data_IF_856159508517
#
_entry.id   IF_856159508517
#
_cell.length_a   1.000
_cell.length_b   1.000
_cell.length_c   1.000
_cell.angle_alpha   90.00
_cell.angle_beta   90.00
_cell.angle_gamma   90.00
#
_symmetry.space_group_name_H-M   'P 1'
#
loop_
_entity.id
_entity.type
_entity.pdbx_description
1 polymer ?
#
# COMPACT_ATOMS: atom_id res chain seq x y z
N UNK A 1 -24.81 -26.46 -14.63
CA UNK A 1 -24.49 -26.04 -16.24
C UNK A 1 -25.65 -26.94 -16.94
N UNK A 2 -26.89 -25.56 -17.44
CA UNK A 2 -27.82 -25.84 -17.94
C UNK A 2 -28.05 -25.05 -18.96
N UNK A 3 -27.21 -25.65 -20.34
CA UNK A 3 -27.41 -24.53 -21.27
C UNK A 3 -29.11 -25.00 -22.29
N UNK A 4 -29.65 -23.91 -22.62
CA UNK A 4 -31.17 -24.18 -23.50
C UNK A 4 -31.05 -23.56 -24.78
N UNK A 5 -30.26 -24.38 -25.70
CA UNK A 5 -30.39 -23.78 -27.45
C UNK A 5 -31.67 -23.47 -28.02
N UNK A 6 -31.95 -22.60 -28.05
CA UNK A 6 -33.24 -22.45 -28.85
C UNK A 6 -32.85 -22.50 -30.60
N UNK A 7 -33.51 -23.00 -31.18
CA UNK A 7 -33.19 -23.57 -32.32
C UNK A 7 -34.46 -22.55 -33.27
N UNK A 8 -34.32 -21.39 -33.75
CA UNK A 8 -34.95 -20.93 -35.06
C UNK A 8 -35.11 -21.32 -36.23
N UNK A 9 -35.55 -21.68 -36.88
CA UNK A 9 -35.86 -22.49 -38.48
C UNK A 9 -36.55 -21.38 -39.01
N UNK A 10 -35.93 -20.43 -39.44
CA UNK A 10 -36.69 -19.37 -40.83
C UNK A 10 -37.38 -20.34 -42.10
N UNK A 11 -38.83 -20.23 -42.35
CA UNK A 11 -39.25 -20.76 -43.52
C UNK A 11 -39.03 -19.94 -44.46
N UNK A 12 -38.44 -20.61 -45.79
CA UNK A 12 -38.29 -19.74 -47.20
C UNK A 12 -39.72 -19.41 -47.28
N UNK A 13 -40.57 -18.44 -48.05
CA UNK A 13 -41.50 -18.26 -48.63
C UNK A 13 -42.29 -16.91 -49.61
N UNK A 14 -41.82 -17.39 -50.75
CA UNK A 14 -42.44 -16.36 -51.51
C UNK A 14 -42.46 -14.95 -51.52
N UNK A 15 -41.87 -14.98 -53.40
CA UNK A 15 -42.19 -13.13 -53.64
C UNK A 15 -43.52 -12.66 -54.01
N UNK A 16 -43.57 -11.37 -53.38
CA UNK A 16 -44.38 -10.61 -54.85
C UNK A 16 -44.03 -10.04 -54.89
N UNK A 17 -43.52 -9.03 -55.97
CA UNK A 17 -43.05 -7.92 -56.24
C UNK A 17 -44.46 -6.76 -56.63
N UNK A 18 -44.76 -5.63 -55.77
CA UNK A 18 -45.69 -4.44 -56.76
C UNK A 18 -44.33 -3.01 -56.81
N UNK A 19 -44.44 -2.82 -57.78
CA UNK A 19 -44.07 -1.40 -58.55
C UNK A 19 -45.30 -0.06 -57.69
N UNK A 20 -44.96 0.12 -57.27
CA UNK A 20 -45.64 2.03 -57.23
C UNK A 20 -44.64 2.58 -57.46
N UNK A 21 -44.21 3.62 -58.90
CA UNK A 21 -43.84 4.85 -58.87
C UNK A 21 -44.46 6.11 -58.09
N UNK A 22 -43.81 6.47 -57.20
CA UNK A 22 -44.82 8.06 -56.67
C UNK A 22 -43.25 9.11 -57.68
N UNK A 23 -43.96 9.81 -58.61
CA UNK A 23 -43.01 10.79 -58.78
C UNK A 23 -44.08 11.89 -58.24
N UNK A 24 -43.34 13.04 -57.12
CA UNK A 24 -43.88 13.82 -56.91
C UNK A 24 -42.89 14.81 -56.46
N UNK A 25 -42.66 16.18 -57.37
CA UNK A 25 -41.38 17.27 -57.04
C UNK A 25 -41.34 17.57 -55.57
N UNK A 26 -40.07 17.68 -55.20
CA UNK A 26 -40.15 18.21 -53.65
C UNK A 26 -39.02 19.35 -53.85
N UNK A 27 -39.38 20.39 -53.35
CA UNK A 27 -38.66 21.65 -53.43
C UNK A 27 -36.64 20.91 -53.15
N UNK A 28 -36.06 21.57 -53.37
CA UNK A 28 -34.27 20.77 -53.05
C UNK A 28 -34.30 21.95 -51.75
N UNK A 29 -34.71 20.94 -50.62
CA UNK A 29 -34.19 21.32 -48.82
C UNK A 29 -32.55 21.23 -49.17
N UNK A 30 -31.83 22.16 -49.50
CA UNK A 30 -29.98 21.89 -49.04
C UNK A 30 -30.27 21.83 -47.43
N UNK A 31 -30.22 20.65 -46.83
CA UNK A 31 -30.30 20.34 -45.72
C UNK A 31 -28.40 21.10 -45.81
N UNK A 32 -27.59 22.17 -45.49
CA UNK A 32 -26.39 22.31 -45.52
C UNK A 32 -26.34 21.64 -44.09
N UNK A 33 -25.31 20.12 -44.22
CA UNK A 33 -25.10 19.85 -43.13
C UNK A 33 -24.30 20.53 -41.96
N UNK A 34 -25.12 20.70 -41.02
CA UNK A 34 -24.42 21.59 -39.93
C UNK A 34 -23.05 20.17 -39.42
N UNK A 35 -21.90 21.13 -39.95
CA UNK A 35 -20.56 20.14 -39.11
C UNK A 35 -20.95 20.45 -38.02
N UNK A 36 -21.30 18.97 -37.67
CA UNK A 36 -20.69 18.90 -35.59
C UNK A 36 -19.36 19.50 -35.40
N UNK A 37 -18.68 20.63 -34.82
CA UNK A 37 -17.25 20.53 -34.32
C UNK A 37 -17.54 20.21 -33.86
N UNK A 38 -16.14 18.90 -34.17
CA UNK A 38 -15.84 18.19 -33.36
C UNK A 38 -15.05 18.75 -32.06
N UNK A 39 -15.59 18.83 -31.19
CA UNK A 39 -15.09 19.86 -29.58
C UNK A 39 -13.34 18.55 -29.62
N UNK A 40 -12.60 19.42 -30.33
CA UNK A 40 -10.59 18.79 -29.91
C UNK A 40 -10.89 18.72 -28.17
N UNK A 41 -10.68 17.65 -27.84
CA UNK A 41 -10.55 17.14 -26.54
C UNK A 41 -9.83 17.76 -25.90
N UNK A 42 -9.59 18.48 -24.46
CA UNK A 42 -9.14 19.39 -24.51
C UNK A 42 -7.63 18.76 -23.86
N UNK A 43 -6.71 19.56 -24.69
CA UNK A 43 -5.29 19.13 -24.48
C UNK A 43 -5.11 18.80 -22.87
N UNK A 44 -4.67 17.59 -22.76
CA UNK A 44 -4.48 16.71 -21.08
C UNK A 44 -2.77 17.11 -21.19
N UNK A 45 -3.58 18.07 -20.13
CA UNK A 45 -1.81 18.69 -19.67
C UNK A 45 -0.91 17.65 -18.95
N UNK A 46 -0.18 16.97 -19.45
CA UNK A 46 1.09 16.22 -18.33
C UNK A 46 1.93 16.96 -18.08
N UNK A 47 1.71 16.98 -16.11
CA UNK A 47 2.84 17.23 -15.60
C UNK A 47 3.67 17.03 -15.50
N UNK A 48 5.43 17.35 -15.88
CA UNK A 48 6.13 16.23 -16.49
C UNK A 48 6.75 15.93 -14.65
N UNK A 49 7.27 14.46 -14.70
CA UNK A 49 7.51 14.08 -13.68
C UNK A 49 8.51 14.65 -12.78
N UNK A 50 9.43 15.40 -13.38
CA UNK A 50 10.37 16.22 -12.67
C UNK A 50 10.32 17.69 -12.12
N UNK A 51 8.63 18.11 -12.08
CA UNK A 51 8.06 19.14 -11.29
C UNK A 51 8.13 17.87 -9.85
N UNK A 52 7.90 16.95 -9.38
CA UNK A 52 7.64 16.41 -8.56
C UNK A 52 8.85 15.99 -7.51
N UNK A 53 10.08 16.15 -8.10
CA UNK A 53 11.52 15.76 -7.78
C UNK A 53 11.66 16.52 -6.45
N UNK A 54 11.44 17.44 -6.06
CA UNK A 54 11.63 18.71 -5.53
C UNK A 54 10.82 18.39 -4.02
N UNK A 55 9.89 17.69 -4.30
CA UNK A 55 8.45 17.39 -3.28
C UNK A 55 9.51 16.13 -2.40
N UNK A 56 9.29 16.81 -0.95
CA UNK A 56 9.58 16.03 0.17
C UNK A 56 8.02 15.86 0.97
N UNK A 57 7.88 14.55 1.57
CA UNK A 57 7.39 14.18 2.69
C UNK A 57 7.25 15.00 4.16
N UNK A 58 6.35 15.38 4.56
CA UNK A 58 6.52 16.26 5.93
C UNK A 58 5.57 15.73 6.79
N UNK A 59 6.18 15.28 7.74
CA UNK A 59 5.66 15.53 9.20
C UNK A 59 4.81 16.41 9.47
N UNK A 60 3.39 16.34 9.43
CA UNK A 60 2.49 17.86 9.94
C UNK A 60 1.78 18.16 11.20
N UNK A 61 2.48 16.92 12.10
CA UNK A 61 2.34 16.87 13.28
C UNK A 61 0.96 15.83 13.51
N UNK A 62 0.42 15.05 14.76
CA UNK A 62 -0.38 13.97 14.87
C UNK A 62 -1.87 15.08 14.12
N UNK A 63 -2.60 14.59 12.77
CA UNK A 63 -3.64 14.78 12.28
C UNK A 63 -5.06 14.45 12.65
N UNK A 64 -4.49 13.19 13.56
CA UNK A 64 -5.40 12.34 14.08
C UNK A 64 -4.84 11.87 15.36
N UNK A 65 -5.17 12.20 16.98
CA UNK A 65 -4.41 11.42 18.14
C UNK A 65 -4.88 9.70 17.94
N UNK A 66 -4.52 9.17 17.12
CA UNK A 66 -5.02 7.82 16.52
C UNK A 66 -3.34 7.07 16.20
N UNK A 67 -3.15 6.24 16.86
CA UNK A 67 -2.15 5.10 16.43
C UNK A 67 -2.29 4.04 17.45
N UNK A 68 -1.73 2.86 17.11
CA UNK A 68 -1.40 2.09 18.48
C UNK A 68 -0.38 1.67 18.00
N UNK A 69 0.61 1.62 19.40
CA UNK A 69 1.71 1.02 19.86
C UNK A 69 1.99 -0.39 20.17
N UNK A 70 2.34 -0.91 19.55
CA UNK A 70 2.30 -2.61 19.81
C UNK A 70 4.01 -2.93 20.72
N UNK A 71 4.76 -2.32 20.65
CA UNK A 71 5.90 -2.63 21.53
C UNK A 71 6.84 -0.82 21.70
N UNK A 72 7.81 -0.91 22.67
CA UNK A 72 8.12 -0.09 23.13
C UNK A 72 9.50 -0.69 23.88
N UNK A 73 10.90 -0.38 23.35
CA UNK A 73 12.27 -0.81 24.22
C UNK A 73 13.13 0.60 24.08
N UNK A 74 13.54 0.27 25.57
CA UNK A 74 14.08 1.19 25.88
C UNK A 74 15.62 0.99 26.06
N UNK A 75 16.83 1.85 26.19
CA UNK A 75 17.96 1.24 26.18
C UNK A 75 18.44 1.23 27.44
N UNK A 76 18.74 0.12 28.16
CA UNK A 76 19.19 0.42 29.78
C UNK A 76 20.44 1.03 30.10
N UNK A 77 20.45 2.14 30.64
CA UNK A 77 21.49 2.87 30.84
C UNK A 77 21.52 4.20 30.22
N UNK A 78 20.97 4.44 29.14
CA UNK A 78 20.47 5.78 28.65
C UNK A 78 18.90 5.89 27.91
N UNK A 79 18.29 6.67 28.73
CA UNK A 79 16.78 7.25 28.67
C UNK A 79 16.97 8.27 27.72
N UNK A 80 17.42 8.44 27.03
CA UNK A 80 17.56 9.31 25.54
C UNK A 80 17.31 8.61 24.61
N UNK A 81 17.15 7.15 24.76
CA UNK A 81 17.36 6.37 23.45
C UNK A 81 16.28 5.60 23.45
N UNK A 82 15.19 5.51 22.91
CA UNK A 82 14.02 4.81 22.83
C UNK A 82 13.79 4.31 21.02
N UNK A 83 13.09 2.98 21.14
CA UNK A 83 11.91 2.83 20.22
C UNK A 83 11.07 2.12 20.40
N UNK A 84 10.10 2.54 19.05
CA UNK A 84 8.68 2.07 19.40
C UNK A 84 8.41 1.55 18.14
N UNK A 85 7.50 0.48 17.79
CA UNK A 85 6.86 -0.54 17.33
C UNK A 85 5.48 0.01 16.99
N UNK A 86 5.17 -0.34 15.82
CA UNK A 86 3.41 0.51 15.75
C UNK A 86 2.77 -0.57 14.94
N UNK A 87 1.67 -0.59 15.26
CA UNK A 87 0.56 -1.45 14.55
C UNK A 87 0.67 -1.31 12.42
N UNK A 88 1.38 -0.27 12.36
CA UNK A 88 0.67 0.31 10.63
C UNK A 88 1.59 1.57 10.65
N UNK A 89 2.46 1.84 11.24
CA UNK A 89 3.71 2.82 11.20
C UNK A 89 5.10 2.68 11.18
N UNK A 90 4.99 1.36 11.03
CA UNK A 90 7.19 1.32 11.02
C UNK A 90 7.26 1.38 12.28
N UNK A 91 8.85 0.98 12.58
CA UNK A 91 9.78 1.08 13.66
C UNK A 91 9.86 3.00 13.98
N UNK A 92 9.80 3.50 15.47
CA UNK A 92 10.66 4.84 15.54
C UNK A 92 11.73 4.95 16.16
N UNK A 93 12.15 5.83 16.23
CA UNK A 93 13.52 6.04 17.28
C UNK A 93 13.93 7.58 17.54
N UNK A 94 13.98 7.65 19.25
CA UNK A 94 14.23 9.21 19.45
C UNK A 94 15.57 8.43 19.98
N UNK A 95 16.17 9.83 20.15
CA UNK A 95 17.95 10.19 20.81
C UNK A 95 18.00 11.05 21.87
N UNK A 96 16.68 11.65 21.89
CA UNK A 96 16.35 12.95 22.58
C UNK A 96 15.31 13.02 23.98
N UNK A 97 15.32 11.46 24.89
CA UNK A 97 14.23 11.31 25.31
C UNK A 97 12.55 11.58 25.01
N UNK A 98 12.70 11.41 23.54
CA UNK A 98 10.68 11.45 22.94
C UNK A 98 10.59 12.78 22.70
N UNK A 99 11.31 13.66 22.74
CA UNK A 99 11.28 15.51 22.42
C UNK A 99 10.64 15.49 20.76
N UNK A 100 11.71 14.21 20.00
CA UNK A 100 11.90 14.04 18.35
C UNK A 100 11.61 12.61 18.24
N UNK A 101 10.92 12.03 16.99
CA UNK A 101 11.20 10.54 16.81
C UNK A 101 11.68 11.18 15.35
N UNK A 102 12.48 9.66 14.74
CA UNK A 102 12.97 9.64 13.55
C UNK A 102 11.73 8.27 12.87
N UNK A 103 11.32 8.45 11.96
CA UNK A 103 11.33 6.51 11.66
C UNK A 103 12.45 5.94 10.69
N UNK A 104 12.84 4.83 11.27
CA UNK A 104 14.04 4.30 10.92
C UNK A 104 13.61 2.97 9.57
N UNK A 105 12.57 2.68 9.72
CA UNK A 105 11.74 1.25 9.02
C UNK A 105 10.96 1.70 7.68
N UNK A 106 10.94 3.38 7.43
CA UNK A 106 9.83 3.36 6.32
C UNK A 106 10.47 2.89 5.10
N UNK A 107 11.62 2.46 4.83
CA UNK A 107 12.06 1.85 3.66
C UNK A 107 11.50 0.44 3.51
N UNK A 108 11.19 -0.45 4.23
CA UNK A 108 10.52 -1.58 4.05
C UNK A 108 9.37 -1.81 3.24
N UNK A 109 8.85 -3.06 3.06
CA UNK A 109 8.07 -3.26 2.44
C UNK A 109 6.61 -3.47 3.12
N UNK A 110 6.75 -3.66 4.53
CA UNK A 110 5.86 -3.56 5.42
C UNK A 110 5.93 -2.41 6.13
N UNK A 111 4.93 -2.34 7.30
CA UNK A 111 4.49 -1.57 8.29
C UNK A 111 3.82 -1.59 9.37
N UNK A 112 3.26 -2.70 9.44
CA UNK A 112 2.97 -3.53 10.83
C UNK A 112 4.14 -4.33 11.45
N UNK A 113 4.37 -3.56 12.74
CA UNK A 113 5.16 -3.95 13.87
C UNK A 113 4.79 -5.27 14.61
N UNK A 114 5.08 -6.35 15.18
CA UNK A 114 4.25 -7.19 16.23
C UNK A 114 5.10 -7.07 17.04
N UNK A 115 7.08 -6.76 17.53
CA UNK A 115 7.40 -6.69 18.33
C UNK A 115 8.97 -6.21 17.71
N UNK A 116 9.68 -5.42 18.73
CA UNK A 116 11.07 -4.79 19.19
C UNK A 116 12.10 -5.81 19.73
N UNK A 117 13.32 -6.51 19.36
CA UNK A 117 13.83 -6.70 20.42
C UNK A 117 15.27 -6.23 20.57
N UNK A 118 16.11 -5.83 21.16
CA UNK A 118 17.46 -5.43 21.53
C UNK A 118 18.43 -6.22 22.21
N UNK A 119 19.26 -6.36 20.99
CA UNK A 119 20.47 -7.18 22.07
C UNK A 119 20.88 -6.59 22.96
N UNK A 120 20.94 -7.69 24.63
CA UNK A 120 21.53 -7.17 25.60
C UNK A 120 22.92 -6.63 25.48
N UNK A 121 23.96 -4.99 25.89
CA UNK A 121 25.04 -4.96 25.80
C UNK A 121 25.08 -4.08 24.44
N UNK A 122 24.41 -4.26 23.24
CA UNK A 122 24.46 -4.27 21.95
C UNK A 122 23.10 -3.46 21.52
N UNK A 123 22.57 -1.85 21.88
CA UNK A 123 21.48 -1.63 21.55
C UNK A 123 21.30 -1.41 19.94
N UNK A 124 22.27 -1.09 19.66
CA UNK A 124 22.49 -0.78 18.15
C UNK A 124 22.11 -1.62 17.24
N UNK A 125 22.19 -3.12 17.87
CA UNK A 125 21.76 -4.71 17.03
C UNK A 125 20.10 -4.66 17.42
N UNK A 126 19.00 -4.56 16.42
CA UNK A 126 17.78 -4.75 16.43
C UNK A 126 17.12 -5.54 15.54
N UNK A 127 16.47 -6.81 16.27
CA UNK A 127 15.06 -7.48 15.57
C UNK A 127 13.85 -6.92 15.84
N UNK A 128 13.05 -7.18 14.22
CA UNK A 128 11.82 -6.32 14.37
C UNK A 128 11.31 -7.81 13.82
N UNK A 129 10.12 -8.03 14.36
CA UNK A 129 9.29 -8.99 14.56
C UNK A 129 8.03 -7.94 13.77
N UNK A 130 7.45 -8.02 12.21
CA UNK A 130 6.46 -8.08 11.49
C UNK A 130 5.56 -8.41 11.78
N UNK A 131 4.34 -7.80 11.33
CA UNK A 131 2.45 -8.50 11.39
C UNK A 131 1.87 -8.03 13.15
N UNK A 132 1.42 -7.32 13.58
CA UNK A 132 0.84 -6.76 14.86
C UNK A 132 0.03 -8.34 15.02
N UNK A 133 -0.28 -8.68 16.53
CA UNK A 133 -0.81 -9.83 17.21
C UNK A 133 -2.20 -9.63 17.50
N UNK A 134 -2.67 -7.85 17.63
CA UNK A 134 -3.72 -7.59 18.35
C UNK A 134 -4.73 -7.45 17.16
N UNK A 135 -5.60 -8.80 16.92
CA UNK A 135 -6.37 -9.15 16.80
C UNK A 135 -7.60 -8.37 16.58
N UNK A 136 -8.05 -6.81 16.30
CA UNK A 136 -8.96 -6.11 16.32
C UNK A 136 -9.34 -5.71 14.71
N UNK A 137 -10.22 -4.48 14.79
CA UNK A 137 -10.98 -4.45 13.25
C UNK A 137 -9.97 -3.80 11.90
N UNK A 138 -8.91 -3.74 12.26
CA UNK A 138 -7.87 -3.54 11.46
C UNK A 138 -6.68 -4.21 12.00
N UNK A 139 -6.30 -5.18 11.06
CA UNK A 139 -4.83 -5.54 10.77
C UNK A 139 -3.96 -6.16 10.04
N UNK A 140 -2.81 -5.14 9.71
CA UNK A 140 -2.18 -5.91 8.58
C UNK A 140 -1.15 -7.24 8.95
N UNK A 141 -1.11 -7.68 7.75
CA UNK A 141 0.04 -8.98 7.74
C UNK A 141 1.35 -8.54 7.82
N UNK A 142 2.61 -9.19 8.78
CA UNK A 142 3.52 -8.92 8.37
C UNK A 142 4.34 -9.69 7.39
N UNK A 143 5.82 -9.39 6.91
CA UNK A 143 6.95 -10.24 5.99
C UNK A 143 8.10 -10.85 7.14
N UNK A 144 7.80 -11.53 8.24
CA UNK A 144 8.26 -12.13 8.89
C UNK A 144 9.44 -11.17 9.83
N UNK A 145 11.01 -11.35 10.14
CA UNK A 145 11.69 -11.23 10.94
C UNK A 145 12.73 -9.66 10.08
N UNK A 146 13.01 -8.81 10.13
CA UNK A 146 13.92 -7.86 10.00
C UNK A 146 15.20 -8.00 11.00
N UNK A 147 16.56 -7.90 10.77
CA UNK A 147 17.42 -7.31 11.68
C UNK A 147 18.19 -6.23 11.25
N UNK A 148 18.81 -5.24 12.22
CA UNK A 148 19.54 -4.11 11.71
C UNK A 148 20.54 -4.41 12.69
N UNK A 149 22.36 -4.18 12.26
CA UNK A 149 23.40 -3.59 13.29
C UNK A 149 23.80 -2.28 13.28
N UNK A 150 23.12 -1.86 12.86
CA UNK A 150 23.87 0.02 12.61
C UNK A 150 22.76 1.12 13.44
N UNK A 151 21.84 0.18 14.23
CA UNK A 151 20.66 1.20 14.91
C UNK A 151 19.52 1.88 13.73
N UNK A 152 19.14 0.73 12.96
CA UNK A 152 17.90 1.05 11.87
C UNK A 152 18.43 1.63 11.14
N UNK A 153 19.98 1.98 10.61
CA UNK A 153 20.14 2.48 9.20
C UNK A 153 19.61 1.97 8.15
N UNK A 154 20.11 0.13 8.34
CA UNK A 154 19.97 -0.86 7.22
C UNK A 154 19.95 -1.92 8.08
N UNK A 155 18.85 -2.51 6.91
CA UNK A 155 18.20 -3.85 7.37
C UNK A 155 18.36 -4.87 6.72
N UNK A 156 18.73 -5.98 6.99
CA UNK A 156 18.52 -7.44 6.73
C UNK A 156 17.47 -7.95 6.99
N UNK A 157 17.00 -8.78 5.62
CA UNK A 157 15.47 -9.52 5.79
C UNK A 157 15.88 -11.22 6.10
N UNK A 158 15.29 -12.09 7.39
CA UNK A 158 15.53 -12.62 7.59
C UNK A 158 14.81 -14.26 7.39
N UNK A 159 13.47 -14.06 6.96
CA UNK A 159 12.48 -14.58 6.50
C UNK A 159 11.45 -14.53 7.63
N UNK A 160 11.05 -15.61 7.61
CA UNK A 160 9.47 -15.74 8.11
C UNK A 160 8.23 -15.24 7.70
N UNK A 161 8.19 -15.20 6.46
CA UNK A 161 7.04 -14.60 5.82
C UNK A 161 6.17 -15.09 5.79
N UNK A 162 5.75 -16.39 5.97
CA UNK A 162 4.27 -16.71 5.99
C UNK A 162 3.97 -17.03 7.90
N UNK A 163 4.96 -16.63 8.42
CA UNK A 163 4.40 -16.58 9.71
C UNK A 163 3.18 -15.57 9.89
N UNK A 164 3.68 -14.54 9.14
CA UNK A 164 2.36 -13.08 9.00
C UNK A 164 2.36 -12.05 10.01
N UNK A 165 2.54 -12.78 11.26
CA UNK A 165 2.03 -12.11 12.61
C UNK A 165 3.84 -12.74 13.54
N UNK A 166 4.96 -12.37 13.90
CA UNK A 166 5.35 -12.37 14.96
C UNK A 166 5.27 -11.44 15.99
N UNK A 167 5.12 -12.17 16.95
CA UNK A 167 4.31 -11.60 18.11
C UNK A 167 5.20 -10.99 19.67
N UNK A 168 6.59 -11.89 19.70
CA UNK A 168 7.16 -12.05 20.11
C UNK A 168 8.71 -12.17 19.50
N UNK A 169 9.81 -11.26 20.15
CA UNK A 169 10.80 -11.57 19.73
C UNK A 169 11.81 -12.04 21.36
N UNK A 170 12.41 -12.66 21.48
CA UNK A 170 13.44 -12.94 22.70
C UNK A 170 14.77 -13.50 21.87
N UNK A 171 15.81 -12.71 23.17
CA UNK A 171 17.30 -12.65 22.24
C UNK A 171 17.56 -13.10 23.68
N UNK A 172 18.56 -14.40 23.53
CA UNK A 172 19.18 -14.91 24.66
C UNK A 172 20.58 -13.98 25.10
N UNK A 173 20.52 -14.00 26.53
CA UNK A 173 21.46 -12.62 26.89
C UNK A 173 22.70 -13.03 26.81
N UNK A 174 22.71 -14.58 27.05
CA UNK A 174 24.43 -15.44 27.14
C UNK A 174 25.05 -15.20 25.72
N UNK A 175 24.21 -15.65 24.74
CA UNK A 175 24.36 -16.26 23.56
C UNK A 175 23.26 -15.46 22.48
N UNK A 176 23.77 -14.03 22.31
CA UNK A 176 22.55 -13.14 21.32
C UNK A 176 22.77 -13.48 20.09
N UNK A 177 23.12 -14.95 19.72
CA UNK A 177 23.35 -15.31 18.28
C UNK A 177 21.97 -15.92 18.30
N UNK A 178 21.17 -16.68 19.48
CA UNK A 178 20.03 -17.28 19.38
C UNK A 178 18.93 -16.77 19.97
N UNK A 179 18.27 -16.97 19.28
CA UNK A 179 16.88 -15.52 18.98
C UNK A 179 15.69 -16.89 18.73
N UNK A 180 14.48 -16.91 19.93
CA UNK A 180 13.30 -17.18 19.61
C UNK A 180 12.44 -16.66 19.34
N UNK A 181 11.08 -16.75 18.10
CA UNK A 181 10.17 -15.92 17.59
C UNK A 181 9.27 -16.65 17.48
#
# INVERSE_FOLDING_TARGET
>A
MFSIKSKFRFFKGTRILIIAIILGLTPGWFFSAVKTQERTPPQEFEIPPQFFSQLAWRNIGPANMMGRITDIEGVPGNPQVVYVGTASGGVWKTTNGGITWKPIFDRQPVASIGDIALEPGNPEVIYVGTGEANLRNSVSFGQGVYKSTDGGKTWLHLGLEDTRHISRIVINPRRPEVVLV
#
